data_IF_539615746261
#
_entry.id   IF_539615746261
#
_cell.length_a   1.000
_cell.length_b   1.000
_cell.length_c   1.000
_cell.angle_alpha   90.00
_cell.angle_beta   90.00
_cell.angle_gamma   90.00
#
_symmetry.space_group_name_H-M   'P 1'
#
loop_
_entity.id
_entity.type
_entity.pdbx_description
1 polymer ?
#
# COMPACT_ATOMS: atom_id res chain seq x y z
N UNK A 1 -24.16 6.74 -7.24
CA UNK A 1 -24.60 7.56 -6.39
C UNK A 1 -22.92 8.65 -6.63
N UNK A 2 -23.82 9.79 -6.01
CA UNK A 2 -22.65 11.00 -5.97
C UNK A 2 -21.78 10.50 -5.44
N UNK A 3 -20.30 11.29 -5.38
CA UNK A 3 -19.49 10.53 -4.56
C UNK A 3 -19.19 11.96 -3.17
N UNK A 4 -19.53 12.16 -2.30
CA UNK A 4 -19.28 12.56 -0.77
C UNK A 4 -17.76 13.58 -0.82
N UNK A 5 -18.32 14.59 -1.51
CA UNK A 5 -16.55 15.69 -1.59
C UNK A 5 -15.89 15.69 0.13
N UNK A 6 -14.57 15.37 0.39
CA UNK A 6 -13.88 15.34 1.48
C UNK A 6 -14.29 17.15 1.75
N UNK A 7 -14.36 17.33 3.27
CA UNK A 7 -14.34 18.24 3.70
C UNK A 7 -12.96 18.62 4.63
N UNK A 8 -12.51 19.87 4.32
CA UNK A 8 -11.41 20.31 5.62
C UNK A 8 -11.22 20.09 6.48
N UNK A 9 -10.23 19.59 7.34
CA UNK A 9 -9.92 18.57 8.97
C UNK A 9 -10.21 20.33 9.31
N UNK A 10 -10.97 20.04 10.39
CA UNK A 10 -11.03 21.53 11.86
C UNK A 10 -10.00 21.12 12.47
N UNK A 11 -8.75 20.16 12.45
CA UNK A 11 -7.78 19.84 13.43
C UNK A 11 -6.84 19.30 12.54
N UNK A 12 -5.86 19.90 12.35
CA UNK A 12 -4.57 19.28 11.35
C UNK A 12 -3.41 18.71 11.94
N UNK A 13 -3.32 18.33 13.02
CA UNK A 13 -2.10 17.78 14.32
C UNK A 13 -2.64 16.87 15.08
N UNK A 14 -2.66 15.41 14.74
CA UNK A 14 -2.91 14.81 15.75
C UNK A 14 -2.02 14.24 16.50
N UNK A 15 -1.95 13.57 17.97
CA UNK A 15 -0.91 12.44 18.64
C UNK A 15 -1.33 10.82 17.68
N UNK A 16 -0.34 10.26 17.95
CA UNK A 16 0.24 8.96 17.33
C UNK A 16 1.29 8.39 18.17
N UNK A 17 1.18 7.24 17.98
CA UNK A 17 2.20 6.25 18.79
C UNK A 17 3.59 6.41 17.80
N UNK A 18 3.37 6.74 16.32
CA UNK A 18 5.11 7.04 15.58
C UNK A 18 5.14 8.55 15.52
N UNK A 19 4.50 9.26 16.10
CA UNK A 19 4.95 10.52 16.39
C UNK A 19 3.65 11.58 15.25
N UNK A 20 4.00 12.80 15.62
CA UNK A 20 2.51 13.57 15.29
C UNK A 20 2.18 13.50 13.89
N UNK A 21 0.86 13.30 13.51
CA UNK A 21 0.15 13.71 12.50
C UNK A 21 -0.32 14.83 11.75
N UNK A 22 0.24 14.90 10.75
CA UNK A 22 -0.67 16.31 9.93
C UNK A 22 -0.98 15.96 8.96
N UNK A 23 -2.41 16.19 8.96
CA UNK A 23 -3.12 17.02 8.12
C UNK A 23 -3.11 17.84 7.41
N UNK A 24 -2.75 18.03 5.78
CA UNK A 24 -2.81 19.22 5.21
C UNK A 24 -3.61 19.04 3.94
N UNK A 25 -4.53 19.91 4.00
CA UNK A 25 -5.81 20.51 2.54
C UNK A 25 -4.87 21.64 2.06
N UNK A 26 -5.44 21.23 0.81
CA UNK A 26 -5.20 22.41 -0.19
C UNK A 26 -6.85 22.72 -0.97
N UNK A 27 -6.80 24.14 -0.33
CA UNK A 27 -8.25 24.94 -1.25
C UNK A 27 -8.74 24.47 -2.39
N UNK A 28 -7.43 25.15 -3.02
CA UNK A 28 -7.82 25.87 -4.29
C UNK A 28 -7.84 23.69 -5.09
N UNK A 29 -7.46 22.84 -4.49
CA UNK A 29 -7.62 21.51 -5.46
C UNK A 29 -8.49 20.40 -4.51
N UNK A 30 -8.70 20.68 -3.70
CA UNK A 30 -9.40 20.26 -2.42
C UNK A 30 -8.60 18.85 -2.08
N UNK A 31 -7.10 18.96 -2.34
CA UNK A 31 -6.14 17.78 -2.27
C UNK A 31 -5.99 17.70 -0.43
N UNK A 32 -6.08 16.15 0.34
CA UNK A 32 -5.85 15.92 1.41
C UNK A 32 -5.33 15.05 1.66
N UNK A 33 -3.76 15.54 2.40
CA UNK A 33 -2.48 14.96 2.64
C UNK A 33 -2.39 14.75 3.82
N UNK A 34 -2.19 13.03 4.40
CA UNK A 34 -1.61 12.24 5.59
C UNK A 34 -0.15 12.28 5.75
N UNK A 35 0.77 12.99 6.38
CA UNK A 35 1.89 13.63 6.96
C UNK A 35 2.06 12.92 8.10
N UNK A 36 3.41 11.72 8.01
CA UNK A 36 3.91 11.41 9.16
C UNK A 36 5.34 11.42 9.10
N UNK A 37 6.25 12.06 9.67
CA UNK A 37 7.63 12.00 10.82
C UNK A 37 8.29 12.49 8.90
N UNK A 38 7.60 13.39 8.14
CA UNK A 38 8.45 14.12 7.15
C UNK A 38 8.37 13.43 5.87
N UNK A 39 7.57 11.96 6.16
CA UNK A 39 6.85 11.51 4.82
C UNK A 39 5.65 11.38 4.64
N UNK A 40 5.06 11.86 3.25
CA UNK A 40 3.49 11.63 2.77
C UNK A 40 3.32 9.99 2.80
N UNK A 41 2.67 9.87 3.37
CA UNK A 41 1.69 8.41 3.74
C UNK A 41 0.41 7.87 2.78
N UNK A 42 -0.37 9.35 2.23
CA UNK A 42 -1.44 9.42 1.76
C UNK A 42 -1.89 10.74 1.40
N UNK A 43 -2.00 10.75 0.34
CA UNK A 43 -2.73 11.69 -0.36
C UNK A 43 -3.77 11.58 -1.49
N UNK A 44 -4.75 12.35 -1.41
CA UNK A 44 -6.62 12.18 -1.97
C UNK A 44 -7.07 13.18 -2.63
N UNK A 45 -7.19 13.40 -3.83
CA UNK A 45 -8.26 13.99 -4.32
C UNK A 45 -9.63 14.61 -3.58
N UNK A 46 -10.51 15.60 -4.14
CA UNK A 46 -11.59 15.81 -3.65
C UNK A 46 -12.62 14.74 -3.11
N UNK A 47 -12.52 13.68 -4.09
CA UNK A 47 -13.49 12.69 -3.90
C UNK A 47 -12.85 11.52 -3.42
N UNK A 48 -11.68 11.34 -2.52
CA UNK A 48 -10.90 10.70 -1.75
C UNK A 48 -10.08 9.79 -2.79
N UNK A 49 -9.97 9.65 -3.55
CA UNK A 49 -9.28 9.11 -4.64
C UNK A 49 -7.45 9.41 -4.19
N UNK A 50 -6.95 7.95 -4.54
CA UNK A 50 -5.26 8.59 -4.35
C UNK A 50 -4.58 8.94 -5.20
N UNK A 51 -3.81 10.47 -4.88
CA UNK A 51 -3.19 10.68 -5.74
C UNK A 51 -1.69 10.27 -5.52
N UNK A 52 -1.41 8.76 -5.08
CA UNK A 52 -0.17 8.19 -5.14
C UNK A 52 0.21 6.74 -5.92
N UNK A 53 0.17 7.48 -7.03
CA UNK A 53 0.82 6.30 -8.29
C UNK A 53 0.88 4.82 -7.82
N UNK A 54 1.96 4.72 -6.90
CA UNK A 54 1.65 3.18 -6.10
C UNK A 54 0.54 2.43 -5.89
N UNK A 55 -0.24 3.52 -5.57
CA UNK A 55 -1.53 2.83 -4.67
C UNK A 55 -2.60 2.57 -5.64
N UNK A 56 -2.44 3.38 -7.02
CA UNK A 56 -3.21 2.53 -8.49
C UNK A 56 -2.49 1.68 -9.02
N UNK A 57 -0.81 1.41 -8.69
CA UNK A 57 -0.42 0.28 -9.19
C UNK A 57 -0.61 -1.27 -8.42
N UNK A 58 -0.60 -1.26 -6.82
CA UNK A 58 -0.92 -2.50 -6.04
C UNK A 58 -2.38 -2.81 -6.08
N UNK A 59 -3.76 -1.52 -6.22
CA UNK A 59 -4.89 -1.80 -6.74
C UNK A 59 -4.99 -2.70 -7.68
N UNK A 60 -4.41 -1.97 -9.12
CA UNK A 60 -4.46 -2.53 -10.20
C UNK A 60 -3.67 -4.24 -10.63
N UNK A 61 -2.92 -4.23 -9.89
CA UNK A 61 -2.39 -5.83 -9.66
C UNK A 61 -3.32 -6.56 -8.82
N UNK A 62 -3.82 -6.13 -7.77
CA UNK A 62 -4.98 -7.08 -6.58
C UNK A 62 -5.97 -7.62 -7.35
N UNK A 63 -6.81 -6.55 -8.56
CA UNK A 63 -7.76 -6.76 -8.98
C UNK A 63 -7.85 -7.50 -10.10
N UNK A 64 -6.78 -7.64 -10.93
CA UNK A 64 -6.30 -8.73 -11.74
C UNK A 64 -6.82 -10.36 -11.44
N UNK A 65 -6.59 -10.60 -9.95
CA UNK A 65 -7.36 -11.88 -9.37
C UNK A 65 -8.28 -12.08 -8.91
N UNK A 66 -8.68 -12.93 -8.80
CA UNK A 66 -10.41 -13.65 -8.59
C UNK A 66 -10.21 -13.70 -7.21
N UNK A 67 -8.98 -12.37 -6.55
CA UNK A 67 -9.00 -12.58 -5.29
C UNK A 67 -10.07 -11.80 -4.16
N UNK A 68 -10.68 -12.72 -3.44
CA UNK A 68 -11.72 -12.04 -2.35
C UNK A 68 -11.88 -11.59 -0.92
N UNK A 69 -10.69 -12.11 -0.11
CA UNK A 69 -9.79 -11.88 0.94
C UNK A 69 -8.41 -10.91 0.70
N UNK A 70 -8.09 -10.00 1.26
CA UNK A 70 -7.06 -9.39 1.18
C UNK A 70 -6.82 -9.12 2.67
N UNK A 71 -5.75 -9.34 3.35
CA UNK A 71 -4.59 -8.79 4.16
C UNK A 71 -4.02 -7.20 3.48
N UNK A 72 -3.87 -6.07 4.30
CA UNK A 72 -3.30 -5.28 4.54
C UNK A 72 -2.32 -4.98 5.71
N UNK A 73 -1.21 -4.78 5.46
CA UNK A 73 -0.30 -4.20 6.66
C UNK A 73 0.26 -2.64 6.54
N UNK A 74 0.11 -1.80 6.91
CA UNK A 74 -0.17 -0.66 7.02
C UNK A 74 -1.54 0.11 6.79
N UNK A 75 -2.06 1.36 7.26
CA UNK A 75 -3.62 2.07 7.05
C UNK A 75 -3.07 3.54 6.19
N UNK A 76 -2.23 4.03 6.77
CA UNK A 76 -2.50 5.31 6.16
C UNK A 76 -3.90 6.12 6.24
N UNK A 77 -3.97 6.84 5.16
CA UNK A 77 -5.19 7.37 5.04
C UNK A 77 -6.34 6.08 4.67
N UNK A 78 -5.68 4.67 4.78
CA UNK A 78 -7.03 3.78 4.02
C UNK A 78 -7.18 3.45 3.12
N UNK A 79 -7.02 4.73 1.58
CA UNK A 79 -7.35 4.63 0.17
C UNK A 79 -7.21 3.00 -0.52
N UNK A 80 -6.71 2.79 -0.32
CA UNK A 80 -6.26 1.67 -0.89
C UNK A 80 -7.17 0.56 -0.19
N UNK A 81 -6.93 0.13 0.89
CA UNK A 81 -8.12 -0.25 1.60
C UNK A 81 -9.82 0.35 0.74
N UNK A 82 -9.74 1.23 0.75
CA UNK A 82 -11.28 1.97 0.48
C UNK A 82 -11.41 1.52 -0.79
N UNK A 83 -10.55 1.84 -1.64
CA UNK A 83 -10.57 1.05 -3.25
C UNK A 83 -10.73 0.00 -3.64
N UNK A 84 -10.12 -0.70 -2.58
CA UNK A 84 -10.32 -2.76 -2.66
C UNK A 84 -11.64 -3.17 -1.93
N UNK A 85 -12.06 -2.23 -0.90
CA UNK A 85 -13.85 -2.53 -0.39
C UNK A 85 -14.75 -2.42 -1.55
N UNK A 86 -14.41 -1.15 -2.19
CA UNK A 86 -15.21 -0.81 -3.36
C UNK A 86 -15.42 -2.03 -4.16
N UNK A 87 -14.24 -2.55 -4.82
CA UNK A 87 -14.06 -3.60 -5.79
C UNK A 87 -14.87 -4.93 -5.03
N UNK A 88 -15.64 -5.17 -3.99
CA UNK A 88 -16.35 -6.36 -3.52
C UNK A 88 -15.04 -6.74 -2.85
N UNK A 89 -14.29 -6.53 -2.60
CA UNK A 89 -13.48 -7.42 -1.91
C UNK A 89 -13.13 -6.84 -0.28
N UNK A 90 -13.14 -8.71 0.64
CA UNK A 90 -12.87 -8.24 1.80
C UNK A 90 -11.85 -7.74 2.78
N UNK A 91 -11.35 -6.81 3.31
CA UNK A 91 -10.22 -6.23 3.47
C UNK A 91 -10.02 -6.38 4.96
N UNK A 92 -9.51 -6.84 5.74
CA UNK A 92 -8.38 -6.52 6.79
C UNK A 92 -7.45 -6.18 6.73
N UNK A 93 -7.25 -4.72 7.61
CA UNK A 93 -6.11 -3.96 7.59
C UNK A 93 -5.37 -4.22 9.11
N UNK A 94 -4.69 -3.86 9.36
CA UNK A 94 -3.70 -4.24 10.35
C UNK A 94 -2.34 -2.66 10.90
N UNK A 95 -2.34 -1.92 11.33
CA UNK A 95 -1.81 -1.18 11.71
C UNK A 95 -1.98 -0.61 13.33
N UNK A 96 -0.47 -0.48 13.25
CA UNK A 96 0.04 -0.76 14.98
C UNK A 96 -0.43 0.99 15.45
N UNK A 97 -0.76 1.90 14.62
CA UNK A 97 -0.95 3.50 15.02
C UNK A 97 -3.05 3.08 15.08
N UNK A 98 -3.35 3.29 16.22
CA UNK A 98 -5.29 3.50 15.96
C UNK A 98 -5.51 5.16 15.72
N UNK A 99 -4.33 5.77 15.82
CA UNK A 99 -5.23 7.15 15.22
C UNK A 99 -5.06 6.91 13.79
N UNK A 100 -4.30 6.24 12.96
CA UNK A 100 -4.64 5.79 11.66
C UNK A 100 -6.30 5.85 11.03
N UNK A 101 -6.69 4.84 11.59
CA UNK A 101 -7.79 3.70 11.07
C UNK A 101 -8.89 5.09 11.76
N UNK A 102 -8.61 6.04 12.73
CA UNK A 102 -9.46 7.27 13.03
C UNK A 102 -9.53 8.53 12.44
N UNK A 103 -8.25 8.53 11.91
CA UNK A 103 -8.12 9.36 10.99
C UNK A 103 -8.71 9.40 9.26
N UNK A 104 -8.39 8.13 8.98
CA UNK A 104 -8.57 7.40 7.93
C UNK A 104 -10.48 7.34 7.58
N UNK A 105 -11.34 7.16 8.89
CA UNK A 105 -12.98 6.74 8.68
C UNK A 105 -12.98 8.36 8.39
N UNK A 106 -12.11 9.30 9.32
CA UNK A 106 -13.13 11.08 9.35
C UNK A 106 -12.73 11.56 8.69
N UNK A 107 -11.86 11.04 7.88
CA UNK A 107 -10.98 11.89 7.08
C UNK A 107 -10.99 11.91 5.32
N UNK A 108 -10.57 10.34 5.28
CA UNK A 108 -10.68 9.64 3.79
C UNK A 108 -11.73 8.77 3.17
N UNK A 109 -12.98 8.88 4.41
CA UNK A 109 -13.51 7.97 3.73
C UNK A 109 -13.73 6.25 4.16
N UNK A 110 -12.91 5.65 4.62
CA UNK A 110 -12.45 4.25 4.96
C UNK A 110 -13.65 3.84 5.58
N UNK A 111 -14.44 2.61 4.76
CA UNK A 111 -15.88 2.57 5.08
C UNK A 111 -15.70 1.31 6.10
N UNK A 112 -16.75 1.15 7.17
CA UNK A 112 -16.87 0.70 8.07
C UNK A 112 -16.78 -1.17 7.80
N UNK A 113 -17.08 -1.16 6.74
CA UNK A 113 -17.40 -3.18 6.54
C UNK A 113 -15.77 -3.55 6.50
N UNK A 114 -14.60 -2.67 6.12
CA UNK A 114 -13.07 -2.94 6.60
C UNK A 114 -12.97 -2.99 7.83
N UNK A 115 -12.42 -4.80 8.36
CA UNK A 115 -11.79 -5.47 9.58
C UNK A 115 -10.46 -4.57 10.17
N UNK A 116 -10.93 -3.54 10.45
CA UNK A 116 -9.59 -3.15 11.58
C UNK A 116 -8.89 -4.17 12.37
N UNK A 117 -7.38 -3.85 12.46
CA UNK A 117 -6.56 -4.50 13.77
C UNK A 117 -5.75 -3.84 14.00
N UNK A 118 -5.66 -2.89 15.89
CA UNK A 118 -4.50 -2.33 16.10
C UNK A 118 -3.56 -3.34 16.45
N UNK A 119 -2.10 -3.33 16.05
CA UNK A 119 -1.28 -4.08 16.56
C UNK A 119 -0.62 -4.10 15.05
N UNK A 120 0.88 -5.30 16.12
CA UNK A 120 1.90 -5.16 14.80
C UNK A 120 1.69 -6.02 13.42
N UNK A 121 1.72 -5.66 12.73
CA UNK A 121 1.50 -6.23 11.67
C UNK A 121 2.03 -8.34 11.33
N UNK A 122 3.65 -8.13 11.81
CA UNK A 122 4.14 -9.60 12.06
C UNK A 122 3.79 -10.36 12.93
N UNK A 123 3.41 -10.02 13.87
CA UNK A 123 2.86 -10.74 15.19
C UNK A 123 1.52 -10.73 14.50
N UNK A 124 0.73 -10.03 13.99
CA UNK A 124 -0.88 -10.46 13.32
C UNK A 124 -0.48 -11.58 12.49
N UNK A 125 0.31 -11.52 11.57
CA UNK A 125 0.72 -12.82 10.50
C UNK A 125 1.07 -14.14 11.20
N UNK A 126 1.44 -13.94 12.34
CA UNK A 126 2.45 -15.20 13.17
C UNK A 126 1.07 -16.15 13.77
N UNK A 127 0.22 -15.04 14.46
CA UNK A 127 -0.90 -15.58 15.02
C UNK A 127 -2.37 -16.25 14.02
N UNK A 128 -2.25 -15.25 13.55
CA UNK A 128 -3.52 -15.62 12.34
C UNK A 128 -3.61 -17.13 11.78
N UNK A 129 -4.69 -17.52 11.98
CA UNK A 129 -4.60 -19.31 11.44
C UNK A 129 -5.71 -18.88 9.87
N UNK A 130 -5.86 -17.49 9.66
CA UNK A 130 -6.60 -17.32 8.20
C UNK A 130 -5.43 -17.26 6.73
N UNK A 131 -5.63 -17.53 5.80
CA UNK A 131 -5.17 -17.72 4.73
C UNK A 131 -5.84 -16.42 3.86
N UNK A 132 -5.51 -15.55 2.82
CA UNK A 132 -5.80 -14.41 2.42
C UNK A 132 -5.11 -15.25 1.04
N UNK A 133 -6.41 -14.04 -0.22
CA UNK A 133 -5.66 -14.16 -0.85
C UNK A 133 -4.79 -13.16 -1.84
N UNK A 134 -4.26 -12.26 -1.21
CA UNK A 134 -3.23 -11.06 -1.58
C UNK A 134 -3.17 -10.54 0.02
N UNK A 135 -2.02 -10.67 -0.06
CA UNK A 135 -1.41 -10.06 1.07
C UNK A 135 -0.34 -8.50 0.59
N UNK A 136 -0.96 -7.48 0.84
CA UNK A 136 -0.10 -6.44 0.78
C UNK A 136 0.80 -5.62 2.00
N UNK A 137 1.77 -5.46 1.97
CA UNK A 137 2.93 -4.57 2.88
C UNK A 137 3.31 -3.70 2.41
N UNK A 138 2.47 -2.27 3.05
CA UNK A 138 2.42 -1.00 2.79
C UNK A 138 2.53 0.08 4.14
N UNK A 139 3.57 -0.56 5.24
CA UNK A 139 3.99 -0.16 6.23
C UNK A 139 5.27 0.40 6.34
N UNK A 140 5.16 1.82 6.74
CA UNK A 140 6.52 2.38 6.85
C UNK A 140 6.89 3.35 8.45
N UNK A 141 7.97 3.56 8.31
CA UNK A 141 8.35 4.60 9.58
C UNK A 141 8.97 5.66 8.71
N UNK A 142 8.70 6.61 8.57
CA UNK A 142 8.81 8.03 7.63
C UNK A 142 8.99 6.82 6.45
N UNK A 143 9.92 6.82 5.36
CA UNK A 143 10.12 6.45 4.32
C UNK A 143 10.98 5.01 4.31
N UNK A 144 11.05 4.46 5.31
CA UNK A 144 11.54 2.47 5.60
C UNK A 144 10.21 2.01 5.90
N UNK A 145 10.55 1.03 5.34
CA UNK A 145 10.38 -0.22 6.01
C UNK A 145 10.58 -0.71 7.14
N UNK A 146 10.12 -0.67 7.69
CA UNK A 146 10.39 -1.61 9.35
C UNK A 146 11.08 -2.87 9.33
N UNK A 147 12.00 -2.92 10.02
CA UNK A 147 12.82 -4.32 9.68
C UNK A 147 12.19 -5.50 10.14
N UNK A 148 11.54 -5.62 10.54
CA UNK A 148 11.05 -7.18 11.36
C UNK A 148 9.86 -7.45 10.08
N UNK A 149 9.95 -6.45 9.06
CA UNK A 149 8.87 -6.27 7.89
C UNK A 149 10.02 -7.10 6.51
N UNK A 150 10.67 -7.29 6.87
CA UNK A 150 11.80 -7.60 5.91
C UNK A 150 12.82 -8.88 6.29
N UNK A 151 12.72 -9.58 7.51
CA UNK A 151 13.43 -10.51 8.37
C UNK A 151 12.84 -11.78 7.40
N UNK A 152 13.77 -13.08 7.68
CA UNK A 152 13.17 -14.03 7.88
C UNK A 152 11.56 -14.56 8.58
N UNK A 153 11.70 -14.20 9.68
CA UNK A 153 10.39 -14.43 10.33
C UNK A 153 8.90 -14.09 9.50
N UNK A 154 9.39 -12.68 8.46
CA UNK A 154 8.07 -12.26 8.06
C UNK A 154 8.22 -13.12 6.76
N UNK A 155 9.00 -13.39 6.32
CA UNK A 155 9.25 -13.95 4.97
C UNK A 155 8.28 -15.71 5.44
N UNK A 156 8.53 -16.09 6.54
CA UNK A 156 8.12 -17.62 7.24
C UNK A 156 6.56 -16.99 6.84
N UNK A 157 5.86 -15.96 8.24
CA UNK A 157 4.84 -15.50 8.59
C UNK A 157 3.79 -15.36 7.21
N UNK A 158 4.73 -14.29 5.96
CA UNK A 158 3.58 -14.17 5.24
C UNK A 158 3.61 -15.64 3.89
N UNK A 159 3.91 -16.17 4.01
CA UNK A 159 3.83 -17.40 2.98
C UNK A 159 3.00 -18.56 3.92
N UNK A 160 2.76 -18.27 5.32
CA UNK A 160 1.45 -18.95 5.88
C UNK A 160 0.58 -18.42 5.72
N UNK A 161 0.58 -16.79 5.93
CA UNK A 161 -0.65 -16.42 5.69
C UNK A 161 -1.06 -16.40 3.86
N UNK A 162 -0.48 -16.48 2.82
CA UNK A 162 -0.47 -16.18 1.52
C UNK A 162 -1.12 -17.78 1.10
N UNK A 163 -2.18 -17.93 0.87
CA UNK A 163 -3.13 -18.98 0.04
C UNK A 163 -2.18 -19.58 -1.12
N UNK A 164 -1.60 -20.70 -1.52
CA UNK A 164 -0.80 -21.21 -2.41
C UNK A 164 -1.20 -20.31 -3.51
N UNK A 165 -2.31 -20.18 -4.17
CA UNK A 165 -2.43 -19.22 -5.19
C UNK A 165 -2.81 -17.85 -5.47
N UNK A 166 -2.07 -17.22 -4.28
CA UNK A 166 -2.11 -16.01 -3.69
C UNK A 166 -1.26 -15.38 -4.08
N UNK A 167 -0.48 -14.20 -3.81
CA UNK A 167 0.31 -13.06 -3.79
C UNK A 167 0.67 -12.21 -2.85
N UNK A 168 1.08 -12.24 -2.71
CA UNK A 168 2.49 -10.72 -1.89
C UNK A 168 2.70 -9.63 -2.86
N UNK A 169 2.62 -8.77 -2.17
CA UNK A 169 2.53 -7.29 -2.86
C UNK A 169 3.22 -6.20 -1.12
N UNK A 170 4.59 -5.73 -2.34
CA UNK A 170 5.27 -4.79 -1.14
C UNK A 170 5.67 -3.87 -1.54
N UNK A 171 5.01 -2.61 -0.89
CA UNK A 171 5.88 -1.14 -1.43
C UNK A 171 6.93 -0.38 -0.83
N UNK A 172 8.15 -0.86 -1.73
CA UNK A 172 9.48 -0.12 -0.98
C UNK A 172 9.50 0.92 -1.91
N UNK A 173 9.85 2.31 -0.90
CA UNK A 173 10.13 3.84 -1.46
C UNK A 173 12.30 3.37 -1.92
N UNK A 174 12.22 3.81 -3.12
CA UNK A 174 13.62 3.82 -3.59
C UNK A 174 14.44 4.98 -3.88
N UNK A 175 15.48 6.15 -3.56
CA UNK A 175 15.82 7.02 -3.41
C UNK A 175 16.53 7.61 -4.82
N UNK A 176 17.16 6.68 -5.94
CA UNK A 176 17.69 6.58 -6.98
C UNK A 176 17.61 5.34 -7.65
N UNK A 177 18.13 5.34 -9.10
CA UNK A 177 18.24 4.18 -9.68
C UNK A 177 19.28 2.83 -9.05
N UNK A 178 20.47 3.51 -8.38
CA UNK A 178 21.56 2.40 -7.69
C UNK A 178 20.90 1.92 -6.65
N UNK A 179 19.85 2.09 -5.95
CA UNK A 179 19.21 1.93 -4.70
C UNK A 179 18.74 0.03 -5.35
N UNK A 180 18.92 -0.50 -4.11
CA UNK A 180 19.09 -2.20 -4.60
C UNK A 180 17.80 -2.75 -3.55
N UNK A 181 17.33 -1.76 -2.65
CA UNK A 181 16.31 -1.88 -1.36
C UNK A 181 15.43 -3.41 -1.84
N UNK A 182 14.81 -2.79 -3.25
CA UNK A 182 13.70 -3.37 -3.42
C UNK A 182 14.29 -4.80 -3.87
N UNK A 183 15.79 -4.89 -4.58
CA UNK A 183 16.34 -5.98 -5.33
C UNK A 183 16.60 -7.09 -3.98
N UNK A 184 17.44 -6.46 -3.34
CA UNK A 184 17.70 -7.50 -1.35
C UNK A 184 16.20 -7.64 -0.96
N UNK A 185 15.29 -7.41 -0.87
CA UNK A 185 14.15 -7.77 -0.57
C UNK A 185 13.72 -8.98 -1.13
N UNK A 186 13.69 -8.75 -2.78
CA UNK A 186 13.27 -10.06 -3.81
C UNK A 186 13.91 -10.92 -3.29
N UNK A 187 15.36 -10.68 -2.97
CA UNK A 187 15.94 -12.11 -3.25
C UNK A 187 16.10 -12.77 -1.86
N UNK A 188 15.95 -12.01 -0.72
CA UNK A 188 15.18 -12.41 0.67
C UNK A 188 13.98 -13.72 0.28
N UNK A 189 12.90 -12.60 -0.36
CA UNK A 189 11.95 -13.91 -0.76
C UNK A 189 12.18 -14.65 -1.38
N UNK A 190 13.18 -14.63 -2.30
CA UNK A 190 13.44 -16.06 -3.40
C UNK A 190 13.98 -16.97 -2.33
N UNK A 191 14.94 -15.92 -1.67
CA UNK A 191 15.72 -17.28 -0.76
C UNK A 191 14.33 -18.78 0.61
N UNK A 192 13.42 -18.24 0.88
CA UNK A 192 12.45 -18.49 1.04
C UNK A 192 11.35 -19.23 0.22
N UNK A 193 11.46 -19.33 -0.56
CA UNK A 193 10.84 -20.24 -1.33
C UNK A 193 9.79 -19.66 -2.36
N UNK A 194 9.55 -18.11 -2.04
CA UNK A 194 9.43 -17.30 -3.21
C UNK A 194 9.42 -17.20 -4.72
N UNK A 195 8.26 -17.27 -5.54
CA UNK A 195 8.37 -16.93 -6.93
C UNK A 195 8.41 -15.38 -6.95
N UNK A 196 9.44 -14.82 -7.14
CA UNK A 196 9.35 -12.90 -6.79
C UNK A 196 9.53 -12.16 -8.32
N UNK A 197 8.99 -11.40 -8.43
CA UNK A 197 8.67 -10.46 -9.54
C UNK A 197 8.93 -8.73 -9.36
N UNK A 198 9.31 -7.80 -9.56
CA UNK A 198 9.53 -6.86 -9.31
C UNK A 198 8.46 -5.82 -10.26
N UNK A 199 7.58 -4.80 -10.21
CA UNK A 199 7.17 -3.59 -10.48
C UNK A 199 8.02 -2.19 -10.57
N UNK A 200 8.60 -1.63 -11.23
CA UNK A 200 9.02 -1.01 -11.14
C UNK A 200 9.73 0.19 -12.45
N UNK A 201 10.09 1.13 -12.27
CA UNK A 201 10.44 2.40 -13.08
C UNK A 201 11.45 3.18 -12.90
N UNK A 202 12.19 3.72 -13.79
CA UNK A 202 13.32 4.60 -14.06
C UNK A 202 12.92 5.91 -13.03
N UNK A 203 14.29 6.64 -12.37
CA UNK A 203 14.23 7.53 -11.95
C UNK A 203 14.37 7.47 -10.07
N UNK A 204 14.58 8.65 -9.83
CA UNK A 204 14.53 9.15 -8.59
C UNK A 204 13.15 8.91 -7.81
N UNK A 205 13.49 9.05 -6.70
CA UNK A 205 12.70 8.95 -5.51
C UNK A 205 10.80 8.41 -5.60
N UNK A 206 11.01 7.33 -6.22
CA UNK A 206 10.24 6.40 -6.60
C UNK A 206 9.34 4.83 -5.55
N UNK A 207 8.63 4.52 -5.76
CA UNK A 207 8.28 3.26 -5.66
C UNK A 207 8.26 2.28 -6.31
N UNK A 208 8.86 0.94 -5.96
CA UNK A 208 8.76 -0.34 -6.46
C UNK A 208 7.67 -1.20 -5.68
N UNK A 209 7.64 -2.32 -6.89
CA UNK A 209 6.79 -3.25 -5.72
C UNK A 209 7.13 -4.44 -6.22
N UNK A 210 7.48 -5.23 -4.90
CA UNK A 210 8.12 -6.13 -4.79
C UNK A 210 7.27 -7.49 -4.65
N UNK A 211 7.34 -8.64 -5.87
CA UNK A 211 5.82 -9.05 -5.70
C UNK A 211 6.59 -10.77 -5.73
N UNK A 212 5.39 -11.38 -4.59
CA UNK A 212 5.74 -12.76 -3.61
C UNK A 212 4.47 -14.04 -4.65
N UNK A 213 4.73 -15.02 -4.94
CA UNK A 213 3.65 -15.97 -5.01
C UNK A 213 3.23 -16.09 -6.39
N UNK A 214 2.05 -16.00 -6.90
CA UNK A 214 1.58 -16.13 -8.10
C UNK A 214 1.38 -14.94 -8.62
N UNK A 215 2.51 -14.29 -9.59
CA UNK A 215 2.05 -13.53 -9.97
C UNK A 215 3.05 -13.39 -11.66
N UNK A 216 3.11 -14.46 -11.98
CA UNK A 216 3.53 -14.47 -13.44
C UNK A 216 2.71 -14.05 -14.30
N UNK A 217 1.40 -14.34 -14.34
CA UNK A 217 0.45 -14.19 -15.37
C UNK A 217 -0.28 -12.51 -15.09
N UNK A 218 0.19 -11.83 -14.12
CA UNK A 218 0.09 -10.15 -13.62
C UNK A 218 0.54 -9.21 -15.12
N UNK A 219 -0.62 -8.90 -15.62
CA UNK A 219 -0.40 -7.52 -16.71
C UNK A 219 0.33 -6.39 -16.18
N UNK A 220 0.98 -5.04 -16.99
CA UNK A 220 1.07 -3.54 -15.89
C UNK A 220 -0.44 -3.48 -15.51
N UNK A 221 -0.37 -2.60 -14.65
CA UNK A 221 -1.73 -2.06 -14.17
C UNK A 221 -1.88 -0.97 -14.77
N UNK A 222 -3.28 -0.48 -14.59
CA UNK A 222 -3.37 0.78 -15.57
C UNK A 222 -4.30 1.52 -14.65
N UNK A 223 -4.89 2.89 -15.23
CA UNK A 223 -5.62 3.44 -13.88
C UNK A 223 -6.83 3.35 -14.16
N UNK A 224 -7.40 2.50 -13.43
CA UNK A 224 -8.68 1.66 -13.02
C UNK A 224 -9.75 3.25 -11.85
N UNK A 225 -9.40 3.75 -11.29
CA UNK A 225 -9.89 4.96 -10.27
C UNK A 225 -9.31 6.13 -10.87
N UNK A 226 -9.81 6.81 -11.10
CA UNK A 226 -9.38 8.10 -12.19
C UNK A 226 -9.16 9.30 -11.15
N UNK A 227 -8.60 9.66 -10.21
CA UNK A 227 -8.79 11.23 -9.62
C UNK A 227 -9.13 12.25 -10.32
N UNK A 228 -9.37 13.59 -9.94
CA UNK A 228 -9.89 14.59 -10.53
C UNK A 228 -8.66 15.32 -10.77
N UNK A 229 -7.68 15.19 -10.23
CA UNK A 229 -6.29 15.96 -10.34
C UNK A 229 -5.12 15.11 -10.98
N UNK A 230 -3.95 15.46 -10.98
CA UNK A 230 -2.53 14.70 -11.26
C UNK A 230 -3.01 13.38 -12.35
N UNK A 231 -3.81 13.36 -13.09
CA UNK A 231 -4.37 12.12 -13.68
C UNK A 231 -2.84 11.96 -15.18
N UNK A 232 -2.88 13.00 -15.62
CA UNK A 232 -1.88 13.47 -16.81
C UNK A 232 -0.31 12.08 -15.70
N UNK A 233 -0.15 12.88 -14.93
CA UNK A 233 1.02 12.50 -14.10
C UNK A 233 1.12 10.89 -13.45
N UNK A 234 -0.16 10.48 -13.05
CA UNK A 234 -0.45 8.94 -12.75
C UNK A 234 -0.65 8.24 -14.14
N UNK A 235 -1.05 8.18 -15.08
CA UNK A 235 -1.06 7.91 -16.17
C UNK A 235 0.52 7.57 -16.58
N UNK A 236 1.37 8.66 -16.77
CA UNK A 236 2.43 8.46 -17.24
C UNK A 236 3.78 7.43 -15.98
N UNK A 237 3.23 7.93 -14.84
CA UNK A 237 4.07 6.94 -14.05
C UNK A 237 3.90 5.76 -14.24
N UNK A 238 2.32 5.29 -14.19
CA UNK A 238 1.98 3.85 -14.23
C UNK A 238 2.48 3.36 -15.84
N UNK A 239 2.19 4.17 -17.13
CA UNK A 239 2.78 3.85 -18.31
C UNK A 239 3.85 3.54 -17.94
N UNK A 240 4.66 4.34 -17.24
CA UNK A 240 6.43 3.97 -17.26
C UNK A 240 6.76 2.90 -16.76
N UNK A 241 6.41 1.75 -15.98
CA UNK A 241 6.26 0.96 -14.78
C UNK A 241 6.64 -0.61 -15.43
N UNK A 242 7.48 -1.16 -15.52
CA UNK A 242 8.07 -2.58 -16.07
C UNK A 242 7.93 -3.18 -14.92
N UNK A 243 7.23 -4.44 -15.46
CA UNK A 243 8.15 -6.20 -14.91
C UNK A 243 9.62 -6.24 -14.97
N UNK A 244 10.14 -6.33 -14.31
CA UNK A 244 11.78 -6.98 -13.95
C UNK A 244 11.75 -7.91 -13.19
N UNK A 245 12.89 -8.30 -13.74
CA UNK A 245 13.45 -9.63 -12.07
C UNK A 245 14.36 -8.78 -11.68
N UNK A 246 15.32 -9.12 -10.48
CA UNK A 246 15.87 -8.61 -9.68
C UNK A 246 17.26 -8.39 -9.92
N UNK A 247 17.87 -7.15 -9.72
CA UNK A 247 19.69 -7.14 -10.24
C UNK A 247 19.89 -8.03 -9.64
N UNK A 248 21.05 -8.95 -10.08
CA UNK A 248 22.02 -9.12 -9.51
C UNK A 248 23.30 -8.12 -8.86
N UNK A 249 23.64 -8.63 -7.95
CA UNK A 249 24.46 -7.77 -6.98
C UNK A 249 25.87 -8.04 -7.94
#
# INVERSE_FOLDING_TARGET
MPRASLKPPSKTRHASKLGAIKLLYKKNTGTLTYVQRGGNQSAVDRDGISLDTYVHAIYGLAVQKPAKHILMIGCGGGTLGKMLSQAGKRVTIVDIDKASFKLAKKHFGLPDNITCHVGDGLAFMQKTRRRFDVVIVDAFIGETIPPQMTGADFCKAARRCVKATGSLFMNVCLNDEADLTADTLAARLTAHGWKTRLLDQRGTARNAIVMGGNVKALRRPRLLNVPQTEVARIKRELSGMRFRRRRAK
#
